data_IF_524742775003
#
_entry.id   IF_524742775003
#
_cell.length_a   1.000
_cell.length_b   1.000
_cell.length_c   1.000
_cell.angle_alpha   90.00
_cell.angle_beta   90.00
_cell.angle_gamma   90.00
#
_symmetry.space_group_name_H-M   'P 1'
#
loop_
_entity.id
_entity.type
_entity.pdbx_description
1 polymer ?
#
# COMPACT_ATOMS: atom_id res chain seq x y z
N UNK A 1 -5.62 15.21 4.93
CA UNK A 1 -6.27 13.82 4.69
C UNK A 1 -6.38 13.34 3.34
N UNK A 2 -5.13 12.34 2.94
CA UNK A 2 -5.25 11.48 1.62
C UNK A 2 -6.29 10.51 1.72
N UNK A 3 -7.56 10.65 1.39
CA UNK A 3 -8.40 9.72 1.57
C UNK A 3 -7.80 8.24 0.61
N UNK A 4 -7.09 7.88 1.76
CA UNK A 4 -6.69 6.29 1.27
C UNK A 4 -7.62 5.34 0.42
N UNK A 5 -8.19 5.33 -0.74
CA UNK A 5 -9.06 4.61 -1.59
C UNK A 5 -8.41 3.32 -2.37
N UNK A 6 -9.32 2.35 -2.12
CA UNK A 6 -9.11 0.90 -3.43
C UNK A 6 -8.69 1.26 -4.25
N UNK A 7 -7.42 0.88 -5.23
CA UNK A 7 -6.95 1.38 -6.67
C UNK A 7 -6.15 2.38 -6.74
N UNK A 8 -5.79 3.25 -5.43
CA UNK A 8 -4.68 4.26 -5.65
C UNK A 8 -3.30 2.80 -5.47
N UNK A 9 -2.70 3.60 -6.62
CA UNK A 9 -0.76 3.39 -6.15
C UNK A 9 -0.56 3.88 -5.51
N UNK A 10 0.34 3.39 -4.26
CA UNK A 10 1.65 3.84 -3.75
C UNK A 10 2.85 3.50 -3.38
N UNK A 11 3.63 3.75 -3.07
CA UNK A 11 5.07 3.50 -3.19
C UNK A 11 5.09 3.14 -1.72
N UNK A 12 6.01 2.12 -1.86
CA UNK A 12 6.55 1.55 -0.14
C UNK A 12 7.86 2.39 -0.39
N UNK A 13 7.46 3.18 1.21
CA UNK A 13 8.91 4.21 1.52
C UNK A 13 10.08 3.81 2.46
N UNK A 14 9.51 2.43 3.22
CA UNK A 14 10.02 1.84 4.67
C UNK A 14 10.05 0.55 4.09
N UNK A 15 11.43 -0.15 4.47
CA UNK A 15 11.60 -1.63 4.27
C UNK A 15 12.19 -1.80 3.18
N UNK A 16 12.27 -3.59 3.38
CA UNK A 16 13.48 -4.30 1.86
C UNK A 16 12.90 -3.72 0.96
N UNK A 17 11.60 -3.71 0.62
CA UNK A 17 10.94 -3.72 -0.87
C UNK A 17 10.62 -1.74 -0.53
N UNK A 18 11.49 -0.60 -0.15
CA UNK A 18 11.15 0.61 -0.61
C UNK A 18 11.53 0.98 -1.58
N UNK A 19 10.35 1.78 -2.63
CA UNK A 19 10.62 1.84 -4.02
C UNK A 19 9.54 0.91 -4.87
N UNK A 20 9.15 0.08 -4.39
CA UNK A 20 8.59 -0.55 -4.99
C UNK A 20 7.12 0.10 -5.29
N UNK A 21 6.26 0.06 -6.25
CA UNK A 21 5.31 0.27 -6.82
C UNK A 21 3.91 -0.55 -6.12
N UNK A 22 3.16 -0.33 -5.60
CA UNK A 22 1.66 -1.63 -5.14
C UNK A 22 0.72 -0.73 -5.10
N UNK A 23 -0.36 -1.78 -5.08
CA UNK A 23 -1.74 -1.13 -5.33
C UNK A 23 -2.92 -1.33 -4.01
N UNK A 24 -3.10 -0.08 -3.53
CA UNK A 24 -3.91 -0.76 -2.74
C UNK A 24 -5.16 -1.76 -3.52
N UNK A 25 -5.70 -2.69 -2.48
CA UNK A 25 -6.24 -4.05 -2.83
C UNK A 25 -7.89 -3.34 -2.07
N UNK A 26 -7.57 -3.58 -0.99
CA UNK A 26 -8.66 -3.45 0.35
C UNK A 26 -8.13 -2.79 1.33
N UNK A 27 -9.16 -1.66 2.00
CA UNK A 27 -8.63 -1.10 3.73
C UNK A 27 -9.01 -2.19 4.22
N UNK A 28 -8.32 -3.17 5.36
CA UNK A 28 -8.55 -4.07 6.28
C UNK A 28 -8.99 -3.50 7.74
N UNK A 29 -7.98 -2.30 7.66
CA UNK A 29 -8.45 -1.52 8.92
C UNK A 29 -7.90 -0.25 9.20
N UNK A 30 -7.86 0.54 10.04
CA UNK A 30 -7.76 2.42 9.62
C UNK A 30 -6.25 2.50 9.73
N UNK A 31 -5.46 1.58 10.09
CA UNK A 31 -3.67 1.62 9.94
C UNK A 31 -3.52 0.63 8.66
N UNK A 32 -4.05 -0.52 8.46
CA UNK A 32 -3.63 -1.46 7.58
C UNK A 32 -4.41 -1.87 6.10
N UNK A 33 -3.80 -1.44 5.56
CA UNK A 33 -4.63 -2.05 3.90
C UNK A 33 -3.68 -2.85 3.48
N UNK A 34 -4.37 -3.97 2.29
CA UNK A 34 -3.79 -5.13 1.72
C UNK A 34 -3.54 -4.26 0.70
N UNK A 35 -2.23 -4.96 0.05
CA UNK A 35 -1.71 -4.17 -1.34
C UNK A 35 -1.43 -5.20 -2.04
N UNK A 36 -1.43 -5.24 -3.47
CA UNK A 36 -1.14 -6.28 -4.46
C UNK A 36 0.54 -5.32 -4.55
N UNK A 37 1.53 -5.90 -5.07
CA UNK A 37 2.52 -5.90 -5.94
C UNK A 37 2.35 -6.58 -7.32
N UNK A 38 3.38 -5.58 -7.90
CA UNK A 38 2.96 -6.14 -9.66
C UNK A 38 2.79 -7.64 -10.10
N UNK A 39 3.65 -8.75 -9.04
CA UNK A 39 3.52 -9.68 -9.00
C UNK A 39 2.49 -10.84 -9.04
N UNK A 40 1.12 -9.84 -8.62
CA UNK A 40 0.02 -10.13 -7.91
C UNK A 40 -0.31 -11.08 -6.43
N UNK A 41 0.62 -10.93 -5.56
CA UNK A 41 0.69 -11.14 -4.41
C UNK A 41 0.21 -9.89 -3.48
N UNK A 42 -0.50 -10.47 -2.63
CA UNK A 42 -1.16 -9.63 -1.86
C UNK A 42 -0.73 -9.85 -0.41
N UNK A 43 -0.11 -8.52 0.23
CA UNK A 43 0.38 -8.06 1.33
C UNK A 43 -0.41 -7.41 2.17
N UNK A 44 -0.44 -7.56 3.65
CA UNK A 44 -0.66 -6.07 4.89
C UNK A 44 0.29 -5.28 4.56
N UNK A 45 -0.21 -4.43 4.27
CA UNK A 45 0.84 -3.04 4.89
C UNK A 45 0.43 -2.04 6.05
N UNK A 46 1.03 -1.48 6.63
CA UNK A 46 0.58 -0.41 7.21
C UNK A 46 0.51 0.90 6.50
N UNK A 47 -0.55 1.90 6.70
CA UNK A 47 -0.41 2.89 5.78
C UNK A 47 0.44 3.55 6.55
N UNK A 48 1.19 3.84 7.28
CA UNK A 48 2.45 4.68 7.51
C UNK A 48 3.63 4.32 6.74
N UNK A 49 3.99 3.36 5.92
CA UNK A 49 5.06 3.18 5.47
C UNK A 49 4.57 3.12 3.42
N UNK A 50 3.16 3.76 3.42
CA UNK A 50 2.79 4.10 1.82
C UNK A 50 2.72 5.63 1.84
N UNK A 51 3.14 5.90 0.57
CA UNK A 51 2.94 7.20 0.37
C UNK A 51 2.23 6.96 -0.67
N UNK A 52 1.25 7.86 -1.00
CA UNK A 52 0.36 8.13 -2.20
C UNK A 52 1.12 9.03 -3.05
N UNK A 53 1.28 8.39 -3.69
CA UNK A 53 1.66 9.40 -5.31
C UNK A 53 0.80 10.03 -5.99
#
# INVERSE_FOLDING_TARGET
MAAIKTGMKCVKTAGRHAGDKVEIVKLIDKNFVEVKDAKGKAKRCNVAHLEPC
#
